data_IF_689762021982
#
_entry.id   IF_689762021982
#
_cell.length_a   1.000
_cell.length_b   1.000
_cell.length_c   1.000
_cell.angle_alpha   90.00
_cell.angle_beta   90.00
_cell.angle_gamma   90.00
#
_symmetry.space_group_name_H-M   'P 1'
#
loop_
_entity.id
_entity.type
_entity.pdbx_description
1 polymer ?
#
# COMPACT_ATOMS: atom_id res chain seq x y z
N UNK A 1 -9.64 4.62 -11.37
CA UNK A 1 -8.29 4.58 -10.90
C UNK A 1 -7.09 3.69 -12.02
N UNK A 2 -6.24 3.54 -11.94
CA UNK A 2 -5.02 3.13 -12.94
C UNK A 2 -4.13 2.54 -11.33
N UNK A 3 -3.37 0.95 -11.65
CA UNK A 3 -3.33 0.68 -11.20
C UNK A 3 -1.87 -0.10 -11.89
N UNK A 4 -0.21 -0.04 -11.93
CA UNK A 4 0.33 -0.33 -12.15
C UNK A 4 1.23 -1.06 -11.36
N UNK A 5 1.38 -2.48 -12.06
CA UNK A 5 2.56 -3.65 -11.26
C UNK A 5 3.74 -3.75 -11.26
N UNK A 6 4.94 -3.20 -10.52
CA UNK A 6 6.60 -3.49 -11.25
C UNK A 6 6.95 -4.39 -10.04
N UNK A 7 7.78 -5.46 -10.69
CA UNK A 7 8.26 -6.40 -9.96
C UNK A 7 9.81 -5.48 -10.13
N UNK A 8 10.36 -6.18 -8.45
CA UNK A 8 11.76 -5.82 -8.58
C UNK A 8 11.94 -6.55 -7.14
N UNK A 9 13.62 -7.86 -7.57
CA UNK A 9 13.66 -8.63 -6.63
C UNK A 9 12.86 -9.10 -5.71
N UNK A 10 12.74 -9.47 -4.55
CA UNK A 10 11.34 -10.01 -3.67
C UNK A 10 10.69 -9.24 -3.56
N UNK A 11 10.09 -7.84 -4.57
CA UNK A 11 9.05 -7.32 -3.95
C UNK A 11 8.55 -6.96 -5.47
N UNK A 12 6.76 -6.93 -4.87
CA UNK A 12 5.77 -6.22 -5.65
C UNK A 12 5.81 -4.51 -5.51
N UNK A 13 5.67 -4.05 -6.23
CA UNK A 13 5.13 -2.73 -6.24
C UNK A 13 4.17 -2.29 -6.85
N UNK A 14 3.02 -1.97 -6.17
CA UNK A 14 1.31 -1.10 -6.84
C UNK A 14 1.65 0.09 -6.43
N UNK A 15 1.81 0.41 -7.88
CA UNK A 15 1.86 2.17 -8.17
C UNK A 15 0.30 2.28 -8.48
N UNK A 16 -0.51 2.71 -7.80
CA UNK A 16 -2.02 3.86 -7.97
C UNK A 16 -2.11 4.89 -7.70
N UNK A 17 -3.04 5.21 -9.10
CA UNK A 17 -3.21 6.50 -9.61
C UNK A 17 -4.66 6.56 -9.73
N UNK A 18 -4.97 8.03 -8.68
CA UNK A 18 -6.35 8.09 -8.81
C UNK A 18 -7.07 8.05 -7.36
N UNK A 19 -8.21 7.80 -6.97
CA UNK A 19 -8.96 7.89 -5.62
C UNK A 19 -9.20 6.40 -5.28
N UNK A 20 -8.62 6.36 -4.03
CA UNK A 20 -8.63 5.00 -3.22
C UNK A 20 -10.13 5.30 -2.32
N UNK A 21 -11.08 5.15 -2.97
CA UNK A 21 -12.59 5.05 -2.18
C UNK A 21 -13.29 4.18 -2.91
N UNK A 22 -14.33 4.11 -2.13
CA UNK A 22 -15.52 3.43 -2.31
C UNK A 22 -16.17 2.67 -3.48
N UNK A 23 -15.75 3.03 -4.47
CA UNK A 23 -16.38 2.82 -6.10
C UNK A 23 -14.98 1.92 -6.72
N UNK A 24 -13.59 2.48 -5.91
CA UNK A 24 -12.61 1.87 -6.90
C UNK A 24 -11.91 0.92 -6.02
N UNK A 25 -12.76 0.60 -4.77
CA UNK A 25 -12.00 -0.71 -3.87
C UNK A 25 -11.95 -1.80 -4.72
N UNK A 26 -12.83 -2.15 -5.48
CA UNK A 26 -12.69 -3.65 -5.67
C UNK A 26 -11.26 -3.82 -6.56
N UNK A 27 -11.15 -2.92 -7.39
CA UNK A 27 -9.87 -2.79 -8.25
C UNK A 27 -8.73 -3.11 -7.30
N UNK A 28 -8.64 -2.22 -6.60
CA UNK A 28 -7.48 -2.25 -5.48
C UNK A 28 -7.21 -3.75 -4.99
N UNK A 29 -8.42 -4.01 -4.43
CA UNK A 29 -8.38 -5.32 -3.64
C UNK A 29 -8.01 -6.97 -5.01
N UNK A 30 -8.50 -6.56 -6.13
CA UNK A 30 -7.92 -7.65 -7.20
C UNK A 30 -6.69 -7.74 -6.87
N UNK A 31 -5.96 -6.22 -7.45
CA UNK A 31 -4.52 -6.47 -7.54
C UNK A 31 -3.67 -6.91 -6.11
N UNK A 32 -4.55 -6.24 -4.93
CA UNK A 32 -3.92 -6.75 -4.03
C UNK A 32 -4.05 -8.91 -3.78
N UNK A 33 -4.82 -9.27 -3.96
CA UNK A 33 -5.03 -10.66 -3.36
C UNK A 33 -4.02 -10.93 -4.63
N UNK A 34 -3.80 -11.10 -5.94
CA UNK A 34 -2.98 -11.48 -6.47
C UNK A 34 -1.38 -11.00 -6.59
N UNK A 35 -1.04 -10.29 -5.77
CA UNK A 35 0.11 -10.24 -4.82
C UNK A 35 0.61 -11.15 -3.64
N UNK A 36 -0.67 -11.11 -3.03
CA UNK A 36 -0.55 -11.72 -1.71
C UNK A 36 -0.55 -13.66 -1.98
N UNK A 37 -0.99 -14.02 -3.39
CA UNK A 37 -0.71 -15.39 -3.99
C UNK A 37 0.38 -15.41 -4.29
N UNK A 38 1.29 -14.55 -5.01
CA UNK A 38 2.39 -14.70 -5.58
C UNK A 38 3.88 -14.99 -4.53
N UNK A 39 4.50 -14.80 -5.31
CA UNK A 39 5.99 -15.70 -4.92
C UNK A 39 6.84 -14.18 -4.22
N UNK A 40 6.21 -12.73 -4.33
CA UNK A 40 6.93 -11.56 -3.67
C UNK A 40 6.87 -11.97 -1.93
N UNK A 41 7.61 -11.57 -1.65
CA UNK A 41 7.62 -11.48 -0.16
C UNK A 41 7.53 -10.19 0.56
N UNK A 42 7.58 -9.22 -0.36
CA UNK A 42 6.86 -7.63 0.06
C UNK A 42 6.49 -6.88 -0.90
N UNK A 43 4.98 -6.65 -0.52
CA UNK A 43 4.30 -5.65 -1.39
C UNK A 43 4.28 -4.12 -0.42
N UNK A 44 4.73 -3.08 -2.07
CA UNK A 44 5.09 -1.72 -1.72
C UNK A 44 3.57 -1.35 -2.39
N UNK A 45 3.32 -0.52 -2.01
CA UNK A 45 2.16 0.52 -2.06
C UNK A 45 2.62 2.25 -2.37
N UNK A 46 2.56 2.10 -3.26
CA UNK A 46 2.85 3.96 -3.71
C UNK A 46 2.08 4.69 -4.32
N UNK A 47 1.93 5.54 -3.23
CA UNK A 47 0.37 6.57 -3.55
C UNK A 47 1.36 7.63 -3.78
N UNK A 48 2.00 8.01 -4.44
CA UNK A 48 2.34 9.34 -5.02
C UNK A 48 1.26 10.05 -6.14
N UNK A 49 0.56 9.26 -6.64
CA UNK A 49 -0.40 9.73 -7.47
C UNK A 49 -1.67 9.45 -7.31
N UNK A 50 -2.28 9.52 -5.89
CA UNK A 50 -3.30 9.12 -5.45
C UNK A 50 -3.73 10.72 -4.64
N UNK A 51 -4.90 10.85 -5.16
CA UNK A 51 -5.65 12.31 -4.65
C UNK A 51 -6.40 12.65 -3.46
N UNK A 52 -7.06 10.83 -3.34
CA UNK A 52 -8.07 10.85 -2.36
C UNK A 52 -8.20 9.69 -1.89
N UNK A 53 -8.29 9.71 -0.42
CA UNK A 53 -8.41 8.40 0.60
C UNK A 53 -9.42 8.86 1.21
N UNK A 54 -10.17 7.98 1.48
CA UNK A 54 -11.74 7.84 2.47
C UNK A 54 -11.51 6.89 3.42
N UNK A 55 -12.20 7.06 4.29
CA UNK A 55 -12.48 5.79 5.14
C UNK A 55 -12.38 4.84 4.89
N UNK A 56 -13.00 4.44 3.55
CA UNK A 56 -13.46 2.81 3.21
C UNK A 56 -11.84 2.73 2.41
N UNK A 57 -11.36 3.61 1.53
CA UNK A 57 -10.11 3.70 1.48
C UNK A 57 -9.16 3.09 2.79
N UNK A 58 -8.76 4.10 3.58
CA UNK A 58 -8.21 3.45 4.71
C UNK A 58 -8.21 2.62 5.45
N UNK A 59 -9.64 1.77 5.54
CA UNK A 59 -10.19 0.57 5.84
C UNK A 59 -9.36 -0.50 5.31
N UNK A 60 -9.22 -0.45 3.82
CA UNK A 60 -8.96 -1.39 2.78
C UNK A 60 -7.08 -1.50 2.78
N UNK A 61 -6.70 0.15 3.53
CA UNK A 61 -5.30 -0.48 3.81
C UNK A 61 -5.29 -1.24 5.16
N UNK A 62 -5.64 -1.12 5.89
CA UNK A 62 -5.79 -1.63 7.23
C UNK A 62 -5.87 -2.93 7.18
N UNK A 63 -6.65 -3.85 6.45
CA UNK A 63 -7.28 -5.01 6.01
C UNK A 63 -6.08 -5.46 4.93
N UNK A 64 -5.30 -4.86 4.09
CA UNK A 64 -4.12 -5.09 3.60
C UNK A 64 -2.78 -5.48 4.44
N UNK A 65 -2.90 -4.96 5.14
CA UNK A 65 -1.71 -4.74 6.23
C UNK A 65 -1.99 -6.22 7.13
N UNK A 66 -3.28 -6.58 7.60
CA UNK A 66 -3.28 -7.71 7.99
C UNK A 66 -3.72 -8.92 7.28
N UNK A 67 -3.83 -9.02 6.15
CA UNK A 67 -3.58 -9.97 5.07
C UNK A 67 -2.25 -10.58 4.99
N UNK A 68 -1.78 -9.18 4.78
CA UNK A 68 -0.01 -9.02 4.27
C UNK A 68 0.84 -10.29 5.57
N UNK A 69 0.28 -9.72 6.64
CA UNK A 69 0.72 -10.08 8.02
C UNK A 69 0.71 -11.74 7.73
N UNK A 70 -1.07 -12.33 7.85
CA UNK A 70 -1.26 -13.29 7.73
C UNK A 70 -0.52 -14.57 7.29
N UNK A 71 0.17 -14.13 5.92
CA UNK A 71 0.84 -14.59 5.17
C UNK A 71 2.65 -14.78 5.00
N UNK A 72 2.70 -13.96 5.98
CA UNK A 72 4.17 -14.04 6.34
C UNK A 72 4.47 -12.84 5.32
N UNK A 73 4.10 -12.17 4.88
CA UNK A 73 4.78 -10.99 3.43
C UNK A 73 4.69 -9.45 4.64
N UNK A 74 5.75 -8.79 4.25
CA UNK A 74 5.57 -7.25 4.39
C UNK A 74 4.93 -6.15 3.80
N UNK A 75 3.83 -5.69 4.38
CA UNK A 75 3.24 -4.38 3.13
C UNK A 75 3.68 -2.78 3.68
N UNK A 76 3.96 -2.66 2.63
CA UNK A 76 4.86 -0.90 3.07
C UNK A 76 4.55 -0.17 1.93
N UNK A 77 4.36 1.06 2.69
CA UNK A 77 3.56 2.51 2.02
C UNK A 77 4.86 3.51 1.45
N UNK A 78 4.87 3.62 0.46
CA UNK A 78 5.68 4.71 0.08
C UNK A 78 4.91 5.47 -0.76
N UNK A 79 5.75 6.28 -0.51
CA UNK A 79 5.46 8.09 -1.15
C UNK A 79 4.13 8.57 -1.56
N UNK A 80 3.72 8.56 0.07
CA UNK A 80 2.40 9.21 0.66
C UNK A 80 2.21 10.43 0.25
N UNK A 81 1.36 10.68 -0.44
CA UNK A 81 0.85 12.99 -0.93
C UNK A 81 0.93 13.19 0.60
N UNK A 82 0.87 14.80 0.40
CA UNK A 82 0.56 14.98 1.83
C UNK A 82 -0.98 15.16 2.47
N UNK A 83 -1.98 14.68 2.00
CA UNK A 83 -3.20 14.86 2.13
C UNK A 83 -3.18 13.60 2.66
N UNK A 84 -2.57 12.32 2.20
CA UNK A 84 -2.65 10.71 2.72
C UNK A 84 -1.50 10.78 4.03
N UNK A 85 -0.60 11.84 3.97
CA UNK A 85 0.33 11.63 5.64
C UNK A 85 -0.32 12.49 6.48
N UNK A 86 -1.29 13.10 6.28
CA UNK A 86 -1.94 14.18 7.42
C UNK A 86 -3.32 13.62 7.61
N UNK A 87 -3.99 12.46 6.73
CA UNK A 87 -4.73 11.68 7.06
C UNK A 87 -4.22 10.25 8.17
N UNK A 88 -3.30 9.93 7.62
CA UNK A 88 -2.56 9.04 8.89
C UNK A 88 -2.13 9.52 10.02
N UNK A 89 -2.01 10.83 10.25
CA UNK A 89 -1.72 11.77 11.79
C UNK A 89 -2.62 11.45 12.09
N UNK A 90 -4.17 12.05 11.50
CA UNK A 90 -5.58 12.44 11.95
C UNK A 90 -6.13 10.85 12.23
N UNK A 91 -5.79 9.78 11.96
CA UNK A 91 -6.49 9.12 12.00
C UNK A 91 -5.29 7.75 13.09
N UNK A 92 -4.53 8.36 13.30
CA UNK A 92 -3.17 7.90 14.34
C UNK A 92 -2.69 6.00 13.62
N UNK A 93 -3.36 5.97 12.26
CA UNK A 93 -2.61 4.76 11.57
C UNK A 93 -1.27 4.71 11.15
N UNK A 94 -0.67 5.84 10.85
CA UNK A 94 0.77 6.10 10.71
C UNK A 94 1.59 5.45 11.88
N UNK A 95 0.99 4.91 13.01
CA UNK A 95 1.92 4.23 13.97
C UNK A 95 1.39 2.42 13.88
N UNK A 96 0.67 2.24 12.66
CA UNK A 96 0.36 1.27 12.37
C UNK A 96 0.62 0.36 10.89
N UNK A 97 1.52 1.57 10.14
CA UNK A 97 1.54 1.39 8.68
C UNK A 97 3.22 1.34 8.52
N UNK A 98 4.48 0.76 8.30
CA UNK A 98 5.09 1.39 7.73
C UNK A 98 5.47 1.96 6.58
N UNK A 99 5.70 3.28 6.78
CA UNK A 99 5.96 4.38 5.83
C UNK A 99 6.91 4.66 5.16
N UNK A 100 7.43 5.03 4.31
CA UNK A 100 8.54 5.41 3.37
C UNK A 100 8.55 6.49 2.53
N UNK A 101 9.27 7.74 2.87
CA UNK A 101 9.37 9.00 2.11
C UNK A 101 9.65 8.44 0.41
N UNK A 102 10.22 7.58 0.21
CA UNK A 102 10.74 7.31 -1.19
C UNK A 102 10.63 5.15 -1.47
N UNK A 103 10.59 5.48 -2.68
CA UNK A 103 9.90 3.55 -3.14
C UNK A 103 11.73 3.03 -3.04
N UNK A 104 12.83 3.76 -3.05
CA UNK A 104 13.65 3.12 -2.82
C UNK A 104 14.03 2.31 -1.80
N UNK A 105 13.92 3.49 -0.50
CA UNK A 105 13.63 3.22 0.76
C UNK A 105 12.90 1.91 1.45
N UNK A 106 11.69 1.99 0.94
CA UNK A 106 10.77 1.21 0.95
C UNK A 106 11.22 0.23 0.23
N UNK A 107 11.76 -0.21 -0.98
CA UNK A 107 12.90 -1.21 -1.32
C UNK A 107 13.91 -2.12 -0.55
N UNK A 108 14.60 -1.05 0.07
CA UNK A 108 15.39 -1.41 1.15
C UNK A 108 15.49 -1.56 2.48
N UNK A 109 14.07 -1.43 2.59
CA UNK A 109 13.72 -1.86 4.02
C UNK A 109 13.41 -3.69 4.42
N UNK A 110 14.42 -4.14 5.13
CA UNK A 110 14.70 -5.54 5.79
C UNK A 110 13.34 -5.75 7.23
N UNK A 111 12.66 -6.68 6.41
CA UNK A 111 12.27 -7.24 7.45
C UNK A 111 12.64 -8.14 8.57
N UNK A 112 13.37 -8.09 9.61
CA UNK A 112 13.97 -8.25 10.12
C UNK A 112 12.89 -9.37 11.58
#
# INVERSE_FOLDING_TARGET
MKIQKKTQGDAIILCVEGDIDFSTLSELKEKFESALTGAAKKIILNLAKVSYLDSAGLASLVEAMQKSAAVSKSFLIAEPTKKAKELFEVTKLKKLFKIFDTEAEALNHTSA
#
